data_IF_682555581305
#
_entry.id   IF_682555581305
#
_cell.length_a   1.000
_cell.length_b   1.000
_cell.length_c   1.000
_cell.angle_alpha   90.00
_cell.angle_beta   90.00
_cell.angle_gamma   90.00
#
_symmetry.space_group_name_H-M   'P 1'
#
loop_
_entity.id
_entity.type
_entity.pdbx_description
1 polymer ?
#
# COMPACT_ATOMS: atom_id res chain seq x y z
N UNK A 1 12.75 -14.00 28.41
CA UNK A 1 11.42 -15.00 28.93
C UNK A 1 10.28 -14.20 28.27
N UNK A 2 10.71 -12.65 29.10
CA UNK A 2 9.36 -11.44 28.59
C UNK A 2 9.24 -11.45 27.69
N UNK A 3 10.37 -11.28 26.93
CA UNK A 3 10.12 -10.93 25.32
C UNK A 3 9.76 -11.45 24.41
N UNK A 4 9.45 -12.66 24.43
CA UNK A 4 8.73 -13.73 23.66
C UNK A 4 7.09 -13.77 23.89
N UNK A 5 6.72 -13.80 24.90
CA UNK A 5 4.60 -13.43 25.37
C UNK A 5 4.58 -12.22 24.93
N UNK A 6 5.22 -10.67 24.29
CA UNK A 6 4.44 -9.70 23.71
C UNK A 6 4.46 -9.37 22.35
N UNK A 7 5.40 -10.53 21.69
CA UNK A 7 5.41 -10.82 20.44
C UNK A 7 4.16 -11.71 19.46
N UNK A 8 4.09 -12.75 20.27
CA UNK A 8 3.08 -13.55 20.37
C UNK A 8 1.66 -13.11 20.52
N UNK A 9 1.16 -12.25 21.97
CA UNK A 9 0.00 -11.51 22.24
C UNK A 9 -0.26 -10.11 20.99
N UNK A 10 1.39 -9.47 20.20
CA UNK A 10 0.41 -8.77 19.40
C UNK A 10 0.43 -9.66 18.22
N UNK A 11 1.18 -10.84 17.46
CA UNK A 11 0.19 -11.36 16.83
C UNK A 11 -1.39 -11.39 16.74
N UNK A 12 -1.45 -12.41 18.09
CA UNK A 12 -3.28 -12.32 18.19
C UNK A 12 -4.17 -11.25 18.01
N UNK A 13 -3.58 -10.08 18.43
CA UNK A 13 -4.16 -9.14 18.74
C UNK A 13 -4.67 -8.39 17.13
N UNK A 14 -3.04 -8.35 16.05
CA UNK A 14 -3.25 -7.95 14.71
C UNK A 14 -3.96 -8.70 13.99
N UNK A 15 -4.05 -9.93 13.58
CA UNK A 15 -5.27 -11.25 13.78
C UNK A 15 -6.24 -10.95 13.78
N UNK A 16 -6.89 -10.86 14.91
CA UNK A 16 -8.32 -10.41 15.24
C UNK A 16 -8.81 -9.05 15.03
N UNK A 17 -8.08 -7.82 14.96
CA UNK A 17 -7.81 -6.88 14.59
C UNK A 17 -8.26 -6.75 13.00
N UNK A 18 -7.45 -7.45 12.04
CA UNK A 18 -7.67 -7.65 10.81
C UNK A 18 -8.58 -8.27 10.44
N UNK A 19 -9.12 -9.64 10.86
CA UNK A 19 -10.03 -10.01 10.50
C UNK A 19 -11.67 -9.72 11.20
N UNK A 20 -11.86 -8.65 12.15
CA UNK A 20 -12.61 -7.71 12.42
C UNK A 20 -12.98 -6.57 11.49
N UNK A 21 -11.80 -6.00 11.06
CA UNK A 21 -11.77 -5.24 9.91
C UNK A 21 -12.41 -5.78 8.65
N UNK A 22 -11.68 -6.74 8.15
CA UNK A 22 -12.24 -7.20 7.11
C UNK A 22 -13.80 -7.69 7.16
N UNK A 23 -14.19 -8.24 8.08
CA UNK A 23 -15.71 -8.86 7.68
C UNK A 23 -16.52 -7.42 7.84
N UNK A 24 -15.88 -6.19 8.59
CA UNK A 24 -16.94 -4.61 8.23
C UNK A 24 -16.73 -4.36 7.03
N UNK A 25 -15.87 -4.25 5.95
CA UNK A 25 -15.32 -3.83 4.65
C UNK A 25 -15.98 -4.92 3.74
N UNK A 26 -16.24 -6.45 4.10
CA UNK A 26 -16.74 -7.19 3.10
C UNK A 26 -18.20 -7.02 2.95
N UNK A 27 -19.04 -6.56 3.88
CA UNK A 27 -20.49 -6.91 4.08
C UNK A 27 -21.31 -6.28 2.76
N UNK A 28 -20.93 -6.74 1.56
CA UNK A 28 -21.52 -6.46 0.56
C UNK A 28 -21.80 -8.02 -0.67
N UNK A 29 -22.48 -8.88 -0.93
CA UNK A 29 -22.91 -9.98 -0.81
C UNK A 29 -21.94 -10.34 -2.78
N UNK A 30 -20.94 -10.70 -3.08
CA UNK A 30 -20.35 -11.32 -3.97
C UNK A 30 -19.20 -11.91 -3.74
N UNK A 31 -18.68 -13.09 -3.85
CA UNK A 31 -17.09 -14.01 -4.42
C UNK A 31 -16.69 -14.95 -3.36
N UNK A 32 -17.21 -15.87 -3.23
CA UNK A 32 -16.61 -17.04 -2.50
C UNK A 32 -16.37 -18.05 -3.87
N UNK A 33 -16.57 -17.97 -5.23
CA UNK A 33 -16.04 -18.97 -5.91
C UNK A 33 -14.76 -18.57 -7.00
N UNK A 34 -14.19 -17.09 -6.64
CA UNK A 34 -13.03 -17.22 -7.29
C UNK A 34 -11.32 -17.00 -6.60
N UNK A 35 -11.65 -17.56 -5.05
CA UNK A 35 -10.52 -17.78 -4.22
C UNK A 35 -9.59 -18.82 -4.32
N UNK A 36 -10.09 -19.66 -5.28
CA UNK A 36 -9.45 -21.05 -5.94
C UNK A 36 -8.23 -20.98 -7.06
N UNK A 37 -9.10 -20.10 -7.87
CA UNK A 37 -7.96 -20.08 -9.33
C UNK A 37 -6.94 -18.93 -9.07
N UNK A 38 -6.69 -18.42 -8.04
CA UNK A 38 -6.04 -17.27 -7.64
C UNK A 38 -4.35 -17.80 -6.99
N UNK A 39 -4.49 -18.77 -6.33
CA UNK A 39 -3.46 -19.73 -6.12
C UNK A 39 -2.15 -20.40 -6.69
N UNK A 40 -2.89 -21.29 -7.77
CA UNK A 40 -2.07 -21.50 -8.90
C UNK A 40 -1.52 -20.55 -9.58
N UNK A 41 -1.46 -19.53 -9.62
CA UNK A 41 -0.90 -18.45 -10.27
C UNK A 41 0.69 -17.60 -9.76
N UNK A 42 0.29 -18.15 -8.12
CA UNK A 42 1.68 -17.62 -7.75
C UNK A 42 3.13 -18.53 -7.48
N UNK A 43 2.80 -19.29 -8.54
CA UNK A 43 3.85 -20.68 -8.43
C UNK A 43 4.71 -20.46 -9.64
N UNK A 44 4.27 -19.83 -11.00
CA UNK A 44 5.30 -19.50 -11.82
C UNK A 44 5.86 -18.06 -11.54
N UNK A 45 7.40 -17.99 -11.19
CA UNK A 45 8.44 -17.16 -10.91
C UNK A 45 8.79 -16.88 -12.18
N UNK A 46 7.89 -16.13 -12.95
CA UNK A 46 8.23 -14.87 -14.04
C UNK A 46 9.23 -13.62 -13.89
N UNK A 47 10.34 -13.96 -13.56
CA UNK A 47 11.24 -12.88 -13.22
C UNK A 47 10.94 -11.94 -14.20
N UNK A 48 10.23 -10.48 -13.82
CA UNK A 48 9.74 -9.51 -14.43
C UNK A 48 10.93 -8.64 -15.40
N UNK A 49 11.66 -8.62 -16.14
CA UNK A 49 12.68 -8.04 -16.63
C UNK A 49 12.47 -6.19 -16.16
N UNK A 50 12.96 -6.04 -15.10
CA UNK A 50 12.79 -4.61 -14.53
C UNK A 50 12.96 -3.31 -15.15
N UNK A 51 13.04 -3.67 -16.54
CA UNK A 51 13.29 -2.62 -17.87
C UNK A 51 11.84 -1.94 -18.28
N UNK A 52 11.19 -1.70 -17.11
CA UNK A 52 9.77 -0.54 -17.62
C UNK A 52 10.27 0.54 -17.56
N UNK A 53 10.04 1.13 -18.99
CA UNK A 53 10.36 2.29 -19.08
C UNK A 53 9.30 3.47 -18.84
N UNK A 54 10.14 3.84 -17.55
CA UNK A 54 9.16 4.98 -16.82
C UNK A 54 8.68 5.69 -18.06
N UNK A 55 7.57 6.94 -17.95
CA UNK A 55 7.07 7.98 -18.96
C UNK A 55 8.25 9.27 -17.86
N UNK A 56 8.49 10.04 -19.08
CA UNK A 56 8.72 11.31 -18.62
C UNK A 56 7.34 12.60 -19.03
N UNK A 57 7.25 13.66 -18.34
CA UNK A 57 6.16 14.79 -18.17
C UNK A 57 7.30 16.29 -18.22
N UNK A 58 6.84 16.90 -19.29
CA UNK A 58 7.81 17.90 -19.34
C UNK A 58 6.05 19.28 -18.79
N UNK A 59 6.55 20.06 -18.22
CA UNK A 59 5.99 20.69 -17.50
C UNK A 59 6.30 22.32 -18.03
N UNK A 60 5.82 23.07 -18.66
CA UNK A 60 6.03 24.13 -19.08
C UNK A 60 5.64 25.27 -18.09
N UNK A 61 6.29 26.24 -17.34
CA UNK A 61 6.52 27.52 -16.08
C UNK A 61 6.80 28.67 -16.78
N UNK A 62 6.26 29.27 -16.43
CA UNK A 62 7.41 31.20 -16.61
C UNK A 62 8.67 31.07 -16.18
N UNK A 63 9.36 30.24 -15.59
CA UNK A 63 10.54 29.75 -15.28
C UNK A 63 11.58 28.84 -15.83
N UNK A 64 10.82 28.19 -17.63
CA UNK A 64 11.14 27.53 -17.84
C UNK A 64 10.63 25.83 -18.22
N UNK A 65 11.48 25.20 -19.10
CA UNK A 65 10.65 23.90 -18.85
C UNK A 65 11.36 22.92 -18.17
N UNK A 66 10.53 21.68 -17.08
CA UNK A 66 11.11 20.96 -16.19
C UNK A 66 10.49 19.62 -16.74
N UNK A 67 11.42 18.57 -16.57
CA UNK A 67 11.36 17.24 -16.76
C UNK A 67 11.20 16.82 -15.48
N UNK A 68 9.90 15.89 -15.38
CA UNK A 68 9.51 14.84 -14.12
C UNK A 68 9.77 13.52 -14.91
N UNK A 69 9.89 12.36 -13.93
CA UNK A 69 9.22 11.17 -14.36
C UNK A 69 7.79 11.52 -13.87
N UNK A 70 7.20 10.45 -14.13
CA UNK A 70 5.51 10.47 -13.73
C UNK A 70 5.63 10.16 -12.23
N UNK A 71 6.29 9.28 -11.63
CA UNK A 71 5.96 8.94 -10.20
C UNK A 71 6.76 10.02 -9.24
N UNK A 72 7.40 11.02 -9.40
CA UNK A 72 7.80 12.13 -9.36
C UNK A 72 7.34 13.56 -9.30
N UNK A 73 6.27 13.63 -10.38
CA UNK A 73 5.03 14.13 -10.83
C UNK A 73 4.08 13.85 -10.22
N UNK A 74 3.37 12.94 -10.35
CA UNK A 74 2.26 12.47 -8.98
C UNK A 74 2.56 12.51 -7.42
N UNK A 75 3.87 12.08 -7.03
CA UNK A 75 4.37 12.88 -5.76
C UNK A 75 4.31 14.10 -5.40
N UNK A 76 4.61 15.34 -6.25
CA UNK A 76 4.31 16.70 -6.03
C UNK A 76 2.95 16.98 -5.96
N UNK A 77 1.13 16.12 -6.48
CA UNK A 77 0.29 16.27 -6.30
C UNK A 77 -0.06 15.08 -4.91
N UNK A 78 0.93 15.10 -4.31
CA UNK A 78 0.82 14.04 -2.85
C UNK A 78 -0.15 12.90 -2.90
N UNK A 79 0.57 11.74 -4.45
CA UNK A 79 0.30 10.84 -4.72
C UNK A 79 1.45 9.69 -4.69
N UNK A 80 1.03 8.89 -3.78
CA UNK A 80 2.38 7.93 -3.69
C UNK A 80 2.19 6.52 -4.58
N UNK A 81 2.29 5.69 -5.12
CA UNK A 81 2.17 4.42 -6.05
C UNK A 81 2.95 3.46 -5.53
N UNK A 82 2.20 2.75 -4.38
CA UNK A 82 2.73 1.25 -4.11
C UNK A 82 2.31 -0.04 -5.38
N UNK A 83 2.97 -0.32 -6.49
CA UNK A 83 2.54 -1.15 -7.52
C UNK A 83 3.57 -2.05 -7.23
N UNK A 84 4.39 -2.50 -6.56
CA UNK A 84 4.96 -4.19 -6.79
C UNK A 84 5.07 -4.49 -5.57
N UNK A 85 5.93 -5.91 -5.41
CA UNK A 85 5.85 -6.63 -4.24
C UNK A 85 6.94 -5.81 -2.93
N UNK A 86 6.03 -5.76 -1.48
CA UNK A 86 6.79 -5.28 -0.86
C UNK A 86 8.08 -5.60 0.14
N UNK A 87 9.24 -5.10 -0.48
CA UNK A 87 10.51 -5.44 -0.15
C UNK A 87 11.30 -4.32 0.53
N UNK A 88 12.48 -4.72 1.61
CA UNK A 88 13.00 -3.49 2.32
C UNK A 88 12.96 -1.94 1.16
N UNK A 89 13.64 -2.24 -0.27
CA UNK A 89 13.81 -1.15 -0.94
C UNK A 89 12.12 -0.29 -1.40
N UNK A 90 11.67 -1.23 -1.45
CA UNK A 90 10.19 -0.05 -2.16
C UNK A 90 9.47 0.37 -0.74
N UNK A 91 10.07 -0.25 0.64
CA UNK A 91 9.18 0.17 2.02
C UNK A 91 10.31 0.89 2.31
N UNK A 92 11.41 1.59 2.03
CA UNK A 92 11.99 2.60 2.18
C UNK A 92 12.21 3.76 1.39
N UNK A 93 11.34 3.44 0.17
CA UNK A 93 10.93 3.92 -0.47
C UNK A 93 9.50 4.89 -0.22
N UNK A 94 8.70 3.84 0.19
CA UNK A 94 7.45 4.71 0.35
C UNK A 94 7.51 5.51 1.65
N UNK A 95 8.19 4.90 2.59
CA UNK A 95 8.13 5.76 3.64
C UNK A 95 8.84 7.09 3.89
N UNK A 96 10.11 7.16 2.76
CA UNK A 96 10.94 8.53 2.45
C UNK A 96 9.53 9.23 1.90
N UNK A 97 8.78 8.65 1.11
CA UNK A 97 7.82 9.98 0.73
C UNK A 97 7.12 10.11 1.59
N UNK A 98 6.48 9.37 2.25
CA UNK A 98 5.68 9.66 3.12
C UNK A 98 6.09 10.92 4.37
N UNK A 99 7.33 10.78 4.70
CA UNK A 99 8.02 11.61 5.62
C UNK A 99 8.39 13.18 4.55
N UNK A 100 9.07 13.26 3.65
CA UNK A 100 9.13 13.99 2.45
C UNK A 100 7.56 15.24 2.82
N UNK A 101 6.76 13.91 2.33
CA UNK A 101 5.13 14.77 2.35
C UNK A 101 4.82 15.38 3.20
N UNK A 102 5.13 15.06 4.57
CA UNK A 102 4.45 15.35 5.58
C UNK A 102 5.12 16.64 6.07
N UNK A 103 6.71 16.98 5.75
CA UNK A 103 7.16 17.76 5.54
C UNK A 103 7.35 19.21 5.08
N UNK A 104 6.59 19.15 4.18
CA UNK A 104 5.67 19.82 2.81
C UNK A 104 4.90 20.43 3.43
N UNK A 105 3.94 20.00 4.49
CA UNK A 105 2.40 20.27 4.35
C UNK A 105 1.69 19.17 4.99
N UNK A 106 1.57 19.29 6.07
CA UNK A 106 1.13 18.21 7.51
C UNK A 106 0.09 18.52 7.34
N UNK A 107 -1.19 19.00 6.96
CA UNK A 107 -2.61 19.19 6.76
C UNK A 107 -2.97 18.84 5.91
N UNK A 108 -2.88 18.57 4.86
CA UNK A 108 -2.91 17.75 3.91
C UNK A 108 -2.89 16.63 3.71
N UNK A 109 -4.05 16.05 2.87
CA UNK A 109 -4.14 14.51 3.01
C UNK A 109 -2.68 13.51 1.91
N UNK A 110 -2.67 12.65 2.13
CA UNK A 110 -1.76 11.95 1.23
C UNK A 110 -2.57 10.83 0.77
N UNK A 111 -3.06 10.43 -0.93
CA UNK A 111 -2.78 9.42 -1.17
C UNK A 111 -2.11 8.39 -2.08
N UNK A 112 -2.41 6.82 -1.29
CA UNK A 112 -1.53 5.91 -1.30
C UNK A 112 -1.91 4.70 -2.11
N UNK A 113 -2.16 4.74 -3.79
CA UNK A 113 -2.98 3.47 -4.73
C UNK A 113 -1.79 2.58 -4.12
N UNK A 114 -2.24 1.37 -4.16
CA UNK A 114 -2.15 0.27 -3.96
C UNK A 114 -2.34 -0.99 -5.16
N UNK A 115 -1.44 -1.52 -5.60
CA UNK A 115 -1.39 -2.69 -6.63
C UNK A 115 -0.24 -3.33 -6.71
N UNK A 116 -0.45 -4.64 -5.17
CA UNK A 116 0.67 -4.83 -4.80
C UNK A 116 0.14 -6.58 -4.19
N UNK A 117 0.86 -7.93 -4.63
CA UNK A 117 0.44 -9.07 -4.07
C UNK A 117 1.08 -9.06 -2.58
N UNK A 118 1.45 -8.00 -1.92
CA UNK A 118 1.69 -7.89 -0.28
C UNK A 118 3.67 -8.32 -0.26
N UNK A 119 4.07 -9.43 0.33
CA UNK A 119 5.48 -9.66 0.92
C UNK A 119 6.35 -9.24 2.06
N UNK A 120 7.21 -8.71 2.35
CA UNK A 120 7.88 -9.10 3.97
C UNK A 120 7.45 -8.04 4.75
N UNK A 121 6.97 -8.64 5.38
CA UNK A 121 5.91 -8.34 6.58
C UNK A 121 6.99 -7.13 7.71
N UNK A 122 7.52 -7.27 8.25
CA UNK A 122 8.77 -6.54 8.47
C UNK A 122 8.68 -4.89 7.79
N UNK A 123 9.51 -5.11 6.80
CA UNK A 123 8.78 -4.22 5.84
C UNK A 123 7.84 -2.97 5.36
N UNK A 124 6.79 -4.07 5.80
CA UNK A 124 5.20 -3.65 5.26
C UNK A 124 5.03 -2.67 6.82
N UNK A 125 5.23 -3.17 7.77
CA UNK A 125 5.19 -2.87 9.21
C UNK A 125 5.97 -1.26 9.64
N UNK A 126 7.29 -1.33 8.68
CA UNK A 126 7.69 0.04 8.48
C UNK A 126 6.95 1.28 7.68
N UNK A 127 6.10 0.40 6.92
CA UNK A 127 5.37 1.84 6.16
C UNK A 127 3.78 1.61 7.02
N UNK A 128 3.45 0.82 7.57
CA UNK A 128 2.26 0.86 8.38
C UNK A 128 2.62 1.92 9.67
N UNK A 129 3.78 1.75 10.36
CA UNK A 129 3.94 2.77 11.35
C UNK A 129 4.41 3.87 11.14
N UNK A 130 4.89 4.29 10.13
CA UNK A 130 4.84 6.01 8.95
C UNK A 130 3.82 6.68 9.04
N UNK A 131 3.02 5.30 8.60
CA UNK A 131 1.20 6.00 8.28
C UNK A 131 0.70 6.79 9.57
N UNK A 132 1.13 5.92 10.71
CA UNK A 132 0.56 5.38 11.80
C UNK A 132 1.54 7.08 12.87
N UNK A 133 2.50 7.75 12.24
CA UNK A 133 3.16 8.46 12.95
C UNK A 133 3.09 9.71 12.30
N UNK A 134 3.15 9.67 11.35
CA UNK A 134 2.69 11.29 10.36
C UNK A 134 1.68 12.10 11.08
N UNK A 135 1.15 12.89 10.64
CA UNK A 135 0.49 14.41 11.15
C UNK A 135 -0.65 13.78 9.87
N UNK A 136 -0.23 13.39 8.69
CA UNK A 136 -0.88 13.82 7.26
C UNK A 136 -2.19 12.19 7.17
N UNK A 137 -3.60 12.66 7.21
CA UNK A 137 -4.51 11.51 7.31
C UNK A 137 -3.99 11.01 5.42
N UNK A 138 -3.61 9.72 5.53
CA UNK A 138 -3.19 8.41 4.58
C UNK A 138 -4.78 8.12 4.27
N UNK A 139 -4.84 8.24 2.83
CA UNK A 139 -6.16 7.88 2.04
C UNK A 139 -5.56 6.37 1.22
N UNK A 140 -6.12 5.55 1.35
CA UNK A 140 -5.42 4.52 0.55
C UNK A 140 -6.86 4.09 0.09
N UNK A 141 -6.07 3.80 -1.59
CA UNK A 141 -7.04 3.10 -3.01
C UNK A 141 -6.65 1.67 -3.13
N UNK A 142 -7.05 0.80 -3.05
CA UNK A 142 -6.99 -0.59 -3.71
C UNK A 142 -7.14 -0.49 -5.79
N UNK A 143 -6.32 -0.59 -6.24
CA UNK A 143 -6.54 -0.70 -7.55
C UNK A 143 -5.97 -1.67 -8.02
N UNK A 144 -6.68 -2.89 -8.97
CA UNK A 144 -6.42 -4.40 -9.16
C UNK A 144 -5.81 -5.13 -7.96
N UNK A 145 -5.12 -5.39 -7.46
CA UNK A 145 -4.90 -6.70 -6.29
C UNK A 145 -4.36 -5.73 -4.79
N UNK A 146 -5.05 -5.67 -3.46
CA UNK A 146 -4.25 -5.68 -2.90
C UNK A 146 -4.55 -6.70 -1.46
N UNK A 147 -2.89 -8.10 -1.74
CA UNK A 147 -2.77 -9.29 -1.14
C UNK A 147 -2.09 -9.01 0.10
N UNK A 148 -2.39 -10.28 0.91
CA UNK A 148 -1.28 -10.38 2.22
C UNK A 148 -1.17 -8.84 2.71
N UNK A 149 0.12 -8.51 2.84
CA UNK A 149 0.77 -7.34 4.19
C UNK A 149 0.09 -5.99 3.02
N UNK A 150 -0.26 -5.87 2.03
CA UNK A 150 -1.05 -5.10 1.00
C UNK A 150 -2.16 -4.84 0.95
N UNK A 151 -3.17 -5.73 1.83
CA UNK A 151 -4.03 -5.76 2.56
C UNK A 151 -4.11 -4.99 3.76
N UNK A 152 -3.41 -5.35 4.59
CA UNK A 152 -3.37 -4.70 5.76
C UNK A 152 -2.96 -3.10 5.95
N UNK A 153 -1.63 -2.81 4.28
CA UNK A 153 -1.94 -1.07 4.30
C UNK A 153 -3.54 -0.50 3.77
N UNK A 154 -3.64 -1.18 2.85
CA UNK A 154 -5.01 -0.72 2.76
C UNK A 154 -6.08 -0.45 4.07
N UNK A 155 -6.12 -1.39 4.86
CA UNK A 155 -6.60 -1.21 6.03
C UNK A 155 -6.33 -0.78 7.22
N UNK A 156 -5.41 0.02 6.89
CA UNK A 156 -4.48 0.74 7.96
C UNK A 156 -4.66 2.40 7.21
N UNK A 157 -5.60 2.66 6.49
CA UNK A 157 -5.33 3.83 5.93
C UNK A 157 -6.81 4.60 7.00
N UNK A 158 -6.86 6.31 6.88
CA UNK A 158 -6.99 6.86 7.84
C UNK A 158 -9.05 6.64 7.49
N UNK A 159 -9.66 6.46 8.87
CA UNK A 159 -10.82 6.03 8.68
C UNK A 159 -12.05 6.80 7.57
N UNK A 160 -12.45 6.36 7.14
CA UNK A 160 -13.34 7.10 5.66
C UNK A 160 -12.64 7.41 4.45
N UNK A 161 -11.15 7.11 4.49
CA UNK A 161 -10.56 7.21 3.55
C UNK A 161 -10.30 6.34 2.93
N UNK A 162 -10.58 5.08 3.03
CA UNK A 162 -10.51 3.56 2.36
C UNK A 162 -11.10 3.52 1.38
N UNK A 163 -10.80 3.22 0.22
CA UNK A 163 -11.22 2.85 -0.63
C UNK A 163 -10.72 1.52 -1.63
N UNK A 164 -11.88 1.01 -2.67
CA UNK A 164 -11.63 -0.39 -3.21
C UNK A 164 -11.90 -0.08 -4.79
N UNK A 165 -11.32 0.21 -5.51
CA UNK A 165 -12.20 0.17 -6.79
C UNK A 165 -13.11 -1.04 -7.28
N UNK A 166 -13.80 -0.73 -8.39
CA UNK A 166 -15.04 -1.92 -8.66
C UNK A 166 -14.13 -3.28 -9.31
N UNK A 167 -13.38 -3.16 -9.54
CA UNK A 167 -12.87 -4.57 -10.30
C UNK A 167 -11.45 -4.60 -9.70
N UNK A 168 -11.24 -4.40 -8.27
CA UNK A 168 -9.83 -4.51 -7.72
C UNK A 168 -10.24 -5.76 -6.94
N UNK A 169 -9.45 -6.46 -6.55
CA UNK A 169 -9.29 -7.83 -5.14
C UNK A 169 -8.55 -7.55 -4.38
N UNK A 170 -9.20 -7.64 -2.85
CA UNK A 170 -8.44 -7.84 -1.79
C UNK A 170 -8.76 -9.26 -1.31
N UNK A 171 -6.99 -9.44 -1.15
CA UNK A 171 -6.96 -11.49 -0.48
C UNK A 171 -5.96 -11.51 0.48
N UNK A 172 -6.47 -11.49 2.01
CA UNK A 172 -6.18 -12.19 3.21
C UNK A 172 -6.10 -13.64 2.60
N UNK A 173 -4.79 -14.15 3.31
CA UNK A 173 -4.44 -15.76 3.44
C UNK A 173 -3.82 -15.84 4.83
N UNK A 174 -3.47 -16.96 5.21
CA UNK A 174 -2.64 -17.50 6.27
C UNK A 174 -0.94 -17.31 5.85
#
# INVERSE_FOLDING_TARGET
LLFSLGVLRCERMYSNMILNYVKAAASGPIYESEVSMGIERMQSGLVRPSNALIPYVIEQSPRGERSYDIYSRLLNDRIIFLGEQIDDHVANSVVAQLLHLEATDPDKDISLYINSPGGSVTAGLGILDTMNFIKCDVSTICIGECASMAAVLLSSGTKGKRFVLPNSMVLIHQ
#
